data_IF_824587706023
#
_entry.id   IF_824587706023
#
_cell.length_a   1.000
_cell.length_b   1.000
_cell.length_c   1.000
_cell.angle_alpha   90.00
_cell.angle_beta   90.00
_cell.angle_gamma   90.00
#
_symmetry.space_group_name_H-M   'P 1'
#
loop_
_entity.id
_entity.type
_entity.pdbx_description
1 polymer ?
#
# COMPACT_ATOMS: atom_id res chain seq x y z
N UNK A 1 8.20 4.43 20.84
CA UNK A 1 7.65 5.36 19.84
C UNK A 1 8.42 6.30 19.25
N UNK A 2 9.09 5.67 18.18
CA UNK A 2 9.66 7.01 17.77
C UNK A 2 8.70 8.01 16.95
N UNK A 3 9.57 9.11 17.27
CA UNK A 3 8.44 10.03 16.66
C UNK A 3 8.83 10.33 15.28
N UNK A 4 7.69 10.66 14.52
CA UNK A 4 7.86 11.39 12.86
C UNK A 4 8.77 12.38 12.61
N UNK A 5 9.16 12.42 13.33
CA UNK A 5 10.39 14.08 13.61
C UNK A 5 11.80 13.41 13.26
N UNK A 6 11.36 12.32 14.18
CA UNK A 6 13.05 11.21 14.60
C UNK A 6 13.30 10.79 13.50
N UNK A 7 12.20 9.93 12.71
CA UNK A 7 12.30 9.31 11.42
C UNK A 7 12.58 9.94 10.58
N UNK A 8 12.31 11.69 10.13
CA UNK A 8 12.45 12.28 9.23
C UNK A 8 13.64 13.09 9.42
N UNK A 9 14.72 12.91 10.43
CA UNK A 9 15.50 13.50 10.74
C UNK A 9 16.64 12.99 10.49
N UNK A 10 17.02 11.26 10.98
CA UNK A 10 17.39 9.86 10.40
C UNK A 10 17.26 10.22 8.79
N UNK A 11 16.30 9.92 8.31
CA UNK A 11 16.48 9.64 6.44
C UNK A 11 16.80 10.94 5.86
N UNK A 12 16.93 12.67 6.91
CA UNK A 12 17.67 13.59 6.02
C UNK A 12 19.54 13.60 6.28
N UNK A 13 19.50 12.46 7.42
CA UNK A 13 21.11 12.65 8.19
C UNK A 13 21.93 11.66 7.21
N UNK A 14 20.95 10.73 7.16
CA UNK A 14 21.57 9.36 6.01
C UNK A 14 21.57 10.25 4.88
N UNK A 15 21.02 10.59 4.00
CA UNK A 15 21.00 11.65 2.61
C UNK A 15 22.20 12.15 2.46
N UNK A 16 22.63 13.36 3.46
CA UNK A 16 23.08 14.26 3.67
C UNK A 16 24.68 13.26 3.98
N UNK A 17 24.90 12.18 4.40
CA UNK A 17 25.67 11.01 4.45
C UNK A 17 26.37 10.96 3.00
N UNK A 18 25.29 10.35 1.95
CA UNK A 18 25.71 9.63 0.90
C UNK A 18 26.89 10.52 -0.05
N UNK A 19 27.21 10.18 -0.71
CA UNK A 19 27.87 10.78 -2.55
C UNK A 19 26.85 10.94 -3.58
N UNK A 20 27.98 11.48 -4.05
CA UNK A 20 26.96 11.81 -5.45
C UNK A 20 26.50 10.60 -6.04
N UNK A 21 27.85 9.83 -6.55
CA UNK A 21 27.15 8.45 -6.99
C UNK A 21 26.19 7.87 -6.66
N UNK A 22 26.40 7.40 -4.87
CA UNK A 22 25.69 6.75 -3.99
C UNK A 22 23.92 7.17 -3.90
N UNK A 23 23.79 8.83 -4.14
CA UNK A 23 22.74 9.80 -4.11
C UNK A 23 22.13 9.30 -5.62
N UNK A 24 22.83 9.01 -6.88
CA UNK A 24 22.19 8.66 -7.61
C UNK A 24 21.80 6.83 -7.97
N UNK A 25 22.26 6.08 -6.96
CA UNK A 25 21.98 5.13 -6.95
C UNK A 25 20.58 5.11 -6.36
N UNK A 26 20.90 5.99 -5.00
CA UNK A 26 19.55 5.75 -4.12
C UNK A 26 18.45 6.69 -5.00
N UNK A 27 18.54 7.34 -6.08
CA UNK A 27 17.09 7.54 -6.96
C UNK A 27 16.72 6.73 -8.00
N UNK A 28 17.97 5.93 -8.37
CA UNK A 28 17.05 4.58 -9.03
C UNK A 28 16.52 3.71 -8.21
N UNK A 29 16.91 3.56 -7.01
CA UNK A 29 16.14 2.55 -6.13
C UNK A 29 15.06 3.04 -5.83
N UNK A 30 15.13 4.15 -5.50
CA UNK A 30 13.48 4.99 -5.24
C UNK A 30 12.50 4.60 -5.91
N UNK A 31 12.95 5.41 -7.23
CA UNK A 31 11.69 4.89 -8.88
C UNK A 31 11.66 3.82 -8.86
N UNK A 32 12.34 2.86 -8.38
CA UNK A 32 12.30 1.11 -8.52
C UNK A 32 11.06 0.46 -7.78
N UNK A 33 11.20 1.26 -6.49
CA UNK A 33 10.21 1.16 -5.39
C UNK A 33 8.96 2.39 -5.54
N UNK A 34 8.70 2.95 -6.06
CA UNK A 34 8.04 3.81 -6.66
C UNK A 34 6.79 3.54 -7.39
N UNK A 35 7.26 2.57 -8.33
CA UNK A 35 6.90 2.11 -9.49
C UNK A 35 6.47 0.55 -8.97
N UNK A 36 7.35 -0.17 -8.22
CA UNK A 36 6.44 -1.32 -7.39
C UNK A 36 4.94 -1.21 -7.16
N UNK A 37 5.24 0.18 -5.57
CA UNK A 37 4.06 0.07 -4.75
C UNK A 37 3.03 0.43 -5.85
N UNK A 38 3.37 1.21 -7.10
CA UNK A 38 2.27 1.65 -7.95
C UNK A 38 0.98 0.62 -8.17
N UNK A 39 2.01 -0.43 -9.04
CA UNK A 39 1.96 -1.76 -9.30
C UNK A 39 1.37 -2.23 -8.62
N UNK A 40 1.63 -2.32 -7.38
CA UNK A 40 0.82 -3.11 -6.55
C UNK A 40 -0.46 -2.91 -5.67
N UNK A 41 -0.33 -1.73 -5.51
CA UNK A 41 -1.32 -1.17 -4.36
C UNK A 41 -2.18 0.51 -5.50
N UNK A 42 -1.69 0.75 -6.54
CA UNK A 42 -2.59 2.04 -7.15
C UNK A 42 -2.91 3.04 -6.37
N UNK A 43 -4.01 3.35 -6.55
CA UNK A 43 -4.14 4.33 -5.47
C UNK A 43 -4.58 3.84 -4.45
N UNK A 44 -4.88 3.01 -3.90
CA UNK A 44 -4.96 2.99 -2.38
C UNK A 44 -4.20 3.35 -1.30
N UNK A 45 -3.05 3.99 -1.65
CA UNK A 45 -2.15 4.56 -0.73
C UNK A 45 -1.96 6.18 -0.93
N UNK A 46 -1.68 6.68 0.14
CA UNK A 46 -2.07 8.29 -0.31
C UNK A 46 -0.73 8.56 -0.78
N UNK A 47 0.13 9.66 -1.60
CA UNK A 47 0.77 9.71 -2.51
C UNK A 47 2.07 10.11 -1.18
N UNK A 48 1.96 10.90 -0.34
CA UNK A 48 2.28 11.43 1.11
C UNK A 48 3.07 10.15 1.58
N UNK A 49 2.02 9.07 1.93
CA UNK A 49 2.34 7.62 2.20
C UNK A 49 3.54 6.83 1.25
N UNK A 50 3.30 6.94 0.27
CA UNK A 50 4.03 6.40 -0.85
C UNK A 50 5.81 6.93 -0.63
N UNK A 51 5.52 8.31 -0.44
CA UNK A 51 6.66 9.17 -0.23
C UNK A 51 7.91 8.80 0.67
N UNK A 52 6.70 9.09 1.81
CA UNK A 52 7.11 8.66 2.89
C UNK A 52 8.19 7.18 3.40
N UNK A 53 7.63 6.04 2.72
CA UNK A 53 8.10 4.71 2.32
C UNK A 53 9.32 4.64 1.45
N UNK A 54 9.14 5.42 0.56
CA UNK A 54 10.37 5.67 -0.59
C UNK A 54 11.39 6.42 -0.09
N UNK A 55 11.33 7.55 0.46
CA UNK A 55 11.94 8.30 1.24
C UNK A 55 12.98 7.65 2.15
N UNK A 56 12.33 6.71 3.19
CA UNK A 56 12.74 5.64 4.30
C UNK A 56 13.46 4.88 3.44
N UNK A 57 13.80 4.28 1.91
CA UNK A 57 14.60 3.82 1.51
C UNK A 57 15.65 3.68 1.92
N UNK A 58 16.47 4.92 2.42
CA UNK A 58 17.98 5.24 2.45
C UNK A 58 18.10 5.22 4.12
N UNK A 59 17.38 4.14 4.80
CA UNK A 59 17.76 4.00 6.20
C UNK A 59 17.39 2.41 6.07
N UNK A 60 16.93 2.15 5.53
CA UNK A 60 16.73 0.48 5.43
C UNK A 60 18.50 -0.31 5.22
N UNK A 61 18.57 -1.01 6.07
CA UNK A 61 19.90 -1.97 6.40
C UNK A 61 20.08 -2.52 4.46
N UNK A 62 19.66 -2.84 4.03
CA UNK A 62 19.69 -3.55 2.64
C UNK A 62 19.77 -2.55 1.60
N UNK A 63 19.57 -1.59 2.09
CA UNK A 63 19.83 -0.08 1.15
C UNK A 63 21.17 0.34 1.33
N UNK A 64 21.35 0.34 2.64
CA UNK A 64 23.14 0.72 3.55
C UNK A 64 24.15 0.18 2.65
N UNK A 65 23.64 -1.18 2.53
CA UNK A 65 24.65 -2.50 2.00
C UNK A 65 25.03 -2.14 0.92
N UNK A 66 23.85 -1.50 -0.24
CA UNK A 66 23.92 -1.78 -1.62
C UNK A 66 24.67 -0.27 -1.89
N UNK A 67 24.35 0.61 -1.21
CA UNK A 67 24.57 2.73 -1.46
C UNK A 67 26.12 2.03 -1.28
N UNK A 68 26.62 1.92 0.17
CA UNK A 68 28.31 1.83 0.08
C UNK A 68 28.77 0.63 -0.56
N UNK A 69 28.41 -0.14 -1.29
CA UNK A 69 29.03 -0.66 -2.08
C UNK A 69 29.65 -1.97 -1.88
N UNK A 70 29.23 -2.27 -0.44
CA UNK A 70 29.57 -3.58 -0.45
C UNK A 70 29.06 -5.10 -0.82
N UNK A 71 27.77 -4.93 -1.04
CA UNK A 71 27.07 -6.39 -1.85
C UNK A 71 25.66 -5.37 -1.96
N UNK A 72 25.13 -5.65 -3.56
CA UNK A 72 24.15 -5.52 -3.91
C UNK A 72 22.93 -6.76 -3.75
N UNK A 73 22.11 -5.68 -2.51
CA UNK A 73 21.14 -5.92 -1.65
C UNK A 73 19.79 -5.66 -2.54
N UNK A 74 19.85 -5.30 -3.50
CA UNK A 74 18.85 -4.68 -3.77
C UNK A 74 18.01 -5.73 -5.00
N UNK A 75 17.05 -5.84 -5.19
CA UNK A 75 16.12 -6.75 -6.15
C UNK A 75 16.57 -6.39 -7.31
N UNK A 76 17.31 -7.19 -8.11
CA UNK A 76 17.86 -7.32 -9.72
C UNK A 76 16.41 -7.15 -10.76
N UNK A 77 15.05 -8.13 -10.20
CA UNK A 77 13.63 -8.23 -10.95
C UNK A 77 12.64 -7.52 -10.82
N UNK A 78 12.14 -7.63 -11.49
CA UNK A 78 10.25 -6.58 -11.28
C UNK A 78 9.80 -7.53 -9.71
N UNK A 79 9.45 -8.95 -9.91
CA UNK A 79 9.13 -9.68 -8.56
C UNK A 79 9.76 -9.64 -7.26
N UNK A 80 11.09 -9.22 -7.37
CA UNK A 80 11.73 -9.12 -6.19
C UNK A 80 11.70 -7.48 -5.65
N UNK A 81 11.48 -6.82 -6.76
CA UNK A 81 11.15 -5.24 -6.23
C UNK A 81 9.14 -5.59 -5.42
N UNK A 82 8.51 -6.08 -5.82
CA UNK A 82 7.01 -6.12 -5.66
C UNK A 82 7.06 -6.96 -4.44
N UNK A 83 7.88 -7.89 -4.36
CA UNK A 83 8.06 -8.57 -2.68
C UNK A 83 8.64 -7.93 -1.56
N UNK A 84 9.55 -6.62 -2.54
CA UNK A 84 10.41 -5.49 -1.10
C UNK A 84 9.15 -4.27 -1.19
N UNK A 85 8.18 -4.36 -2.37
CA UNK A 85 7.32 -3.14 -2.07
C UNK A 85 6.44 -3.90 -0.86
N UNK A 86 6.08 -4.86 -0.84
CA UNK A 86 5.00 -5.62 0.14
C UNK A 86 5.22 -5.72 1.28
N UNK A 87 6.43 -5.66 1.76
CA UNK A 87 7.32 -5.54 2.49
C UNK A 87 7.24 -4.45 3.38
N UNK A 88 7.96 -3.41 2.48
CA UNK A 88 7.88 -1.90 2.71
C UNK A 88 6.42 -1.23 3.37
N UNK A 89 5.24 -1.72 2.62
CA UNK A 89 3.59 -1.50 3.15
C UNK A 89 3.47 -2.17 4.00
N UNK A 90 3.63 -3.16 4.19
CA UNK A 90 3.31 -4.15 5.02
C UNK A 90 4.04 -3.71 6.97
N UNK A 91 5.35 -3.02 6.81
CA UNK A 91 5.70 -2.52 7.81
C UNK A 91 4.93 -1.36 8.11
N UNK A 92 4.61 -0.44 6.99
CA UNK A 92 4.57 1.16 7.66
C UNK A 92 2.88 1.27 7.98
N UNK A 93 2.79 0.86 9.19
CA UNK A 93 1.03 1.71 9.76
C UNK A 93 0.67 2.93 9.12
N UNK A 94 0.87 3.30 8.52
CA UNK A 94 0.45 4.71 7.68
C UNK A 94 -0.29 4.22 6.82
N UNK A 95 0.44 2.91 6.14
CA UNK A 95 0.29 2.37 4.74
C UNK A 95 -1.03 1.42 4.55
N UNK A 96 -0.76 0.64 6.24
CA UNK A 96 -2.15 -0.01 6.59
C UNK A 96 -3.51 0.60 6.75
N UNK A 97 -3.69 1.94 7.24
CA UNK A 97 -4.40 2.66 7.37
C UNK A 97 -5.13 3.22 5.91
N UNK A 98 -4.45 4.13 5.51
CA UNK A 98 -4.65 4.38 3.47
C UNK A 98 -5.59 3.03 3.00
N UNK A 99 -4.52 1.51 3.08
CA UNK A 99 -5.43 0.49 2.56
C UNK A 99 -7.06 0.11 3.56
N UNK A 100 -6.77 0.14 4.18
CA UNK A 100 -8.23 -0.42 5.55
C UNK A 100 -8.99 0.52 4.93
N UNK A 101 -8.83 2.03 5.21
CA UNK A 101 -9.89 3.59 4.67
C UNK A 101 -10.31 3.02 3.55
N UNK A 102 -9.61 2.65 2.18
CA UNK A 102 -9.80 2.91 0.68
C UNK A 102 -10.48 1.52 0.66
N UNK A 103 -10.23 0.44 1.40
CA UNK A 103 -11.21 -0.78 1.43
C UNK A 103 -12.65 -0.86 2.26
N UNK A 104 -12.82 0.09 3.63
CA UNK A 104 -14.37 0.14 4.25
C UNK A 104 -14.96 1.22 3.06
N UNK A 105 -14.36 2.10 2.42
CA UNK A 105 -14.98 3.42 1.19
C UNK A 105 -15.98 2.34 0.24
N UNK A 106 -14.69 0.96 -0.18
CA UNK A 106 -15.16 0.22 -1.27
C UNK A 106 -16.31 -0.91 -1.06
N UNK A 107 -16.04 -1.38 0.76
CA UNK A 107 -16.97 -2.42 1.00
C UNK A 107 -18.72 -1.69 1.26
N UNK A 108 -18.33 -0.01 1.69
CA UNK A 108 -19.87 0.91 1.99
C UNK A 108 -20.68 1.06 0.23
N UNK A 109 -19.44 1.52 -0.50
CA UNK A 109 -20.08 1.85 -1.95
C UNK A 109 -20.83 0.61 -2.36
N UNK A 110 -20.10 -0.72 -2.22
CA UNK A 110 -20.66 -1.91 -2.86
C UNK A 110 -21.78 -2.39 -2.22
N UNK A 111 -22.31 -2.28 -0.83
CA UNK A 111 -23.42 -2.21 -0.19
C UNK A 111 -24.11 -1.47 -0.47
N UNK A 112 -24.39 -0.64 -1.44
CA UNK A 112 -25.34 0.69 -1.59
C UNK A 112 -25.50 0.15 -2.80
N UNK A 113 -24.52 -0.30 -4.08
CA UNK A 113 -24.90 -0.78 -5.20
C UNK A 113 -25.75 -1.99 -5.21
N UNK A 114 -25.12 -2.75 -4.61
CA UNK A 114 -26.32 -4.27 -3.70
C UNK A 114 -27.51 -4.18 -3.24
N UNK A 115 -27.42 -2.88 -2.39
CA UNK A 115 -29.36 -2.49 -2.13
C UNK A 115 -29.58 -1.81 -2.89
N UNK A 116 -29.16 -1.15 -3.75
CA UNK A 116 -30.12 -0.24 -5.16
C UNK A 116 -30.59 -1.05 -6.15
N UNK A 117 -29.60 -2.45 -6.77
CA UNK A 117 -29.63 -3.57 -7.51
C UNK A 117 -31.01 -4.48 -7.22
N UNK A 118 -31.50 -4.39 -5.99
CA UNK A 118 -32.62 -5.63 -5.67
C UNK A 118 -34.02 -5.21 -5.73
N UNK A 119 -34.88 -6.09 -5.88
CA UNK A 119 -36.14 -5.59 -6.19
C UNK A 119 -36.47 -5.30 -4.40
N UNK A 120 -37.19 -3.93 -4.84
CA UNK A 120 -37.97 -3.98 -3.52
C UNK A 120 -38.89 -4.81 -2.82
N UNK A 121 -39.45 -5.75 -3.21
CA UNK A 121 -39.66 -6.81 -2.68
C UNK A 121 -38.78 -8.12 -2.14
N UNK A 122 -37.54 -8.00 -2.51
CA UNK A 122 -37.05 -9.17 -1.82
C UNK A 122 -35.91 -8.34 -0.92
N UNK A 123 -36.26 -6.69 -0.85
CA UNK A 123 -35.34 -6.23 -0.05
C UNK A 123 -36.13 -6.17 1.99
N UNK A 124 -37.84 -5.60 1.52
CA UNK A 124 -38.58 -6.04 2.52
C UNK A 124 -38.93 -7.76 3.21
N UNK A 125 -38.40 -8.57 2.48
CA UNK A 125 -38.49 -10.19 2.86
C UNK A 125 -36.88 -10.50 3.53
N UNK A 126 -35.97 -9.69 3.35
CA UNK A 126 -34.56 -9.75 3.60
C UNK A 126 -34.52 -9.11 4.76
N UNK A 127 -34.87 -7.65 5.07
CA UNK A 127 -35.17 -6.83 6.29
C UNK A 127 -36.10 -7.42 6.86
N UNK A 128 -37.41 -8.27 7.01
CA UNK A 128 -37.71 -8.72 7.76
C UNK A 128 -37.33 -10.71 8.33
N UNK A 129 -36.68 -11.19 7.62
CA UNK A 129 -35.77 -12.49 7.82
C UNK A 129 -34.44 -11.70 8.59
N UNK A 130 -33.88 -10.71 8.96
CA UNK A 130 -32.79 -10.20 9.57
C UNK A 130 -31.64 -10.51 8.63
N UNK A 131 -31.47 -11.12 7.06
CA UNK A 131 -30.58 -11.28 6.85
C UNK A 131 -29.91 -10.37 5.81
N UNK A 132 -30.90 -9.08 5.70
CA UNK A 132 -30.59 -8.00 4.68
C UNK A 132 -28.93 -7.69 5.09
N UNK A 133 -28.68 -7.28 6.07
CA UNK A 133 -27.02 -7.10 6.13
C UNK A 133 -26.18 -7.88 5.88
N UNK A 134 -26.71 -9.23 6.18
CA UNK A 134 -25.70 -10.10 5.77
C UNK A 134 -25.74 -10.81 4.68
N UNK A 135 -26.47 -10.35 3.57
CA UNK A 135 -26.35 -10.89 2.17
C UNK A 135 -25.38 -9.33 1.60
N UNK A 136 -26.11 -8.35 2.23
CA UNK A 136 -25.23 -6.96 1.28
C UNK A 136 -23.41 -7.08 1.83
N UNK A 137 -23.50 -7.48 2.86
CA UNK A 137 -21.23 -7.97 3.44
C UNK A 137 -21.02 -8.83 2.56
N UNK A 138 -21.57 -9.90 2.48
CA UNK A 138 -21.05 -11.17 1.40
C UNK A 138 -20.78 -10.84 -0.07
N UNK A 139 -22.23 -9.91 -0.94
CA UNK A 139 -21.96 -9.77 -1.77
C UNK A 139 -20.95 -8.23 -2.10
N UNK A 140 -20.65 -7.05 -1.26
CA UNK A 140 -19.47 -6.34 -0.43
C UNK A 140 -17.67 -6.81 -0.86
N UNK A 141 -17.99 -7.57 0.36
CA UNK A 141 -16.24 -8.59 0.27
C UNK A 141 -16.18 -9.48 -1.34
N UNK A 142 -17.36 -10.05 -1.40
CA UNK A 142 -16.90 -11.16 -3.01
C UNK A 142 -16.38 -10.25 -3.91
N UNK A 143 -16.96 -8.74 -4.48
CA UNK A 143 -17.06 -7.41 -5.49
C UNK A 143 -15.64 -6.68 -4.81
N UNK A 144 -15.78 -7.03 -3.63
CA UNK A 144 -13.41 -5.87 -3.02
C UNK A 144 -12.83 -7.19 -3.56
N UNK A 145 -13.09 -8.97 -3.04
CA UNK A 145 -11.99 -9.70 -3.23
C UNK A 145 -11.59 -10.07 -4.74
N UNK A 146 -12.87 -9.68 -5.94
CA UNK A 146 -12.94 -9.66 -7.45
C UNK A 146 -11.92 -8.42 -7.94
N UNK A 147 -12.06 -7.47 -7.57
CA UNK A 147 -11.49 -6.32 -7.79
C UNK A 147 -9.74 -6.49 -7.88
N UNK A 148 -9.87 -6.80 -6.23
CA UNK A 148 -8.35 -7.16 -5.28
C UNK A 148 -7.59 -8.26 -6.60
N UNK A 149 -8.41 -8.92 -6.64
CA UNK A 149 -7.46 -10.21 -8.01
C UNK A 149 -7.32 -10.25 -9.20
N UNK A 150 -8.19 -9.36 -9.50
CA UNK A 150 -7.92 -8.33 -11.23
C UNK A 150 -6.55 -7.70 -11.23
N UNK A 151 -5.60 -7.49 -10.49
CA UNK A 151 -5.19 -6.39 -10.28
C UNK A 151 -6.06 -4.64 -10.42
N UNK A 152 -5.80 -4.16 -9.94
CA UNK A 152 -6.50 -2.43 -10.11
C UNK A 152 -5.69 -2.20 -11.58
#
# INVERSE_FOLDING_TARGET
METEHENYSRIQNARNCLKPDELTRLASGETRLEVAISRQYGDSISENTVKGIVDSLVVQPESLTTLMGSIDEWPSDSNGWTAFAKEMVTRSDAAQRDIAHKNATAIAQYKREALEALNPQQKINWARSGELDSFLDKQAHAKLEESLNRGW
#
